data_IF_735198131887
#
_entry.id   IF_735198131887
#
_cell.length_a   1.000
_cell.length_b   1.000
_cell.length_c   1.000
_cell.angle_alpha   90.00
_cell.angle_beta   90.00
_cell.angle_gamma   90.00
#
_symmetry.space_group_name_H-M   'P 1'
#
loop_
_entity.id
_entity.type
_entity.pdbx_description
1 polymer ?
#
# COMPACT_ATOMS: atom_id res chain seq x y z
N UNK A 1 0.52 7.01 47.94
CA UNK A 1 0.64 5.72 47.63
C UNK A 1 0.36 4.56 48.68
N UNK A 2 -0.38 4.09 48.43
CA UNK A 2 -0.92 2.83 49.86
C UNK A 2 0.05 1.78 49.83
N UNK A 3 1.19 1.68 50.15
CA UNK A 3 1.89 0.56 50.42
C UNK A 3 1.56 -0.69 51.43
N UNK A 4 0.87 -1.67 50.51
CA UNK A 4 0.53 -3.15 51.54
C UNK A 4 2.39 -3.36 52.05
N UNK A 5 2.24 -4.08 53.85
CA UNK A 5 2.74 -4.25 54.65
C UNK A 5 3.78 -5.99 53.78
N UNK A 6 5.01 -6.39 53.61
CA UNK A 6 5.55 -7.21 52.64
C UNK A 6 5.02 -8.37 52.48
N UNK A 7 4.19 -8.66 54.21
CA UNK A 7 3.73 -9.96 54.09
C UNK A 7 2.54 -10.13 53.42
N UNK A 8 1.41 -8.98 53.43
CA UNK A 8 -0.21 -9.10 53.02
C UNK A 8 0.45 -8.90 51.40
N UNK A 9 1.43 -8.22 50.84
CA UNK A 9 1.57 -8.49 49.50
C UNK A 9 2.33 -9.65 48.98
N UNK A 10 3.42 -10.83 49.76
CA UNK A 10 3.37 -11.93 49.47
C UNK A 10 1.88 -12.68 49.20
N UNK A 11 1.22 -12.64 50.29
CA UNK A 11 0.04 -13.71 50.20
C UNK A 11 -0.89 -12.97 48.91
N UNK A 12 -0.98 -11.62 48.79
CA UNK A 12 -1.84 -11.11 47.49
C UNK A 12 -0.94 -12.09 46.20
N UNK A 13 0.02 -11.97 45.85
CA UNK A 13 0.58 -12.45 44.75
C UNK A 13 0.57 -13.94 44.84
N UNK A 14 0.75 -15.03 46.02
CA UNK A 14 0.64 -16.26 46.22
C UNK A 14 -0.78 -16.45 45.48
N UNK A 15 -2.02 -15.94 46.24
CA UNK A 15 -3.61 -15.93 45.58
C UNK A 15 -3.72 -15.81 44.39
N UNK A 16 -3.06 -14.86 44.14
CA UNK A 16 -3.30 -14.19 42.90
C UNK A 16 -2.89 -15.43 41.66
N UNK A 17 -1.63 -15.82 42.49
CA UNK A 17 -1.53 -17.01 41.43
C UNK A 17 -1.86 -18.39 41.30
N UNK A 18 -2.22 -18.68 42.15
CA UNK A 18 -2.95 -19.53 42.86
C UNK A 18 -4.34 -19.93 42.31
N UNK A 19 -5.19 -18.43 41.92
CA UNK A 19 -6.11 -18.21 40.88
C UNK A 19 -6.03 -18.16 39.59
N UNK A 20 -4.73 -18.01 39.22
CA UNK A 20 -4.53 -17.57 37.55
C UNK A 20 -4.41 -18.94 37.24
N UNK A 21 -3.60 -20.01 38.12
CA UNK A 21 -3.60 -21.49 37.62
C UNK A 21 -4.12 -22.05 37.55
N UNK A 22 -5.51 -22.14 38.92
CA UNK A 22 -6.95 -22.81 39.07
C UNK A 22 -7.96 -22.60 37.51
N UNK A 23 -7.68 -21.15 37.17
CA UNK A 23 -8.62 -20.98 36.31
C UNK A 23 -7.84 -21.13 35.06
N UNK A 24 -6.95 -22.12 34.98
CA UNK A 24 -6.20 -22.26 33.61
C UNK A 24 -6.59 -21.07 32.47
N UNK A 25 -6.56 -19.81 32.77
CA UNK A 25 -6.29 -18.83 32.16
C UNK A 25 -5.25 -18.92 31.33
N UNK A 26 -5.38 -19.39 30.34
CA UNK A 26 -4.00 -19.07 29.02
C UNK A 26 -3.67 -17.28 28.70
N UNK A 27 -2.64 -17.00 29.72
CA UNK A 27 -2.84 -15.68 29.64
C UNK A 27 -1.73 -15.47 27.86
N UNK A 28 -1.94 -15.05 27.37
CA UNK A 28 -1.45 -14.17 26.58
C UNK A 28 -0.60 -13.18 27.32
N UNK A 29 0.95 -13.12 27.65
CA UNK A 29 1.82 -12.55 28.74
C UNK A 29 1.96 -11.48 28.30
N UNK A 30 2.20 -10.45 29.13
CA UNK A 30 2.58 -8.76 28.53
C UNK A 30 3.22 -9.04 27.18
N UNK A 31 4.28 -9.79 26.84
CA UNK A 31 4.80 -9.69 25.99
C UNK A 31 4.43 -10.35 24.74
N UNK A 32 3.66 -11.50 24.97
CA UNK A 32 2.63 -11.85 23.63
C UNK A 32 1.63 -11.05 23.48
N UNK A 33 1.29 -10.03 24.63
CA UNK A 33 0.12 -9.43 24.03
C UNK A 33 0.62 -8.11 23.50
N UNK A 34 2.03 -7.61 23.76
CA UNK A 34 2.82 -6.58 22.95
C UNK A 34 2.89 -7.31 21.31
N UNK A 35 3.28 -8.45 21.38
CA UNK A 35 3.91 -9.07 20.29
C UNK A 35 2.81 -9.35 19.58
N UNK A 36 1.10 -9.38 19.95
CA UNK A 36 0.39 -9.47 18.74
C UNK A 36 0.09 -8.21 18.48
N UNK A 37 -0.94 -7.78 19.54
CA UNK A 37 -0.43 -5.88 19.07
C UNK A 37 0.20 -5.50 18.04
N UNK A 38 1.76 -5.12 17.99
CA UNK A 38 2.60 -4.95 16.85
C UNK A 38 2.56 -5.48 15.42
N UNK A 39 2.34 -7.12 15.73
CA UNK A 39 1.76 -8.00 14.74
C UNK A 39 0.98 -7.61 13.95
N UNK A 40 -0.36 -7.19 14.54
CA UNK A 40 -1.68 -6.84 13.98
C UNK A 40 -1.46 -5.75 13.00
N UNK A 41 -0.90 -4.65 13.98
CA UNK A 41 -0.24 -3.43 13.80
C UNK A 41 0.77 -3.11 12.15
N UNK A 42 1.30 -3.70 12.28
CA UNK A 42 2.32 -3.76 11.60
C UNK A 42 1.96 -4.72 9.71
N UNK A 43 1.03 -5.81 9.88
CA UNK A 43 0.12 -6.51 9.08
C UNK A 43 -1.07 -5.53 8.33
N UNK A 44 -1.84 -4.67 9.08
CA UNK A 44 -2.47 -3.92 8.34
C UNK A 44 -1.83 -2.82 7.83
N UNK A 45 -0.53 -2.37 8.63
CA UNK A 45 0.41 -1.45 7.73
C UNK A 45 0.48 -1.88 6.33
N UNK A 46 1.55 -3.11 6.01
CA UNK A 46 1.72 -3.53 5.23
C UNK A 46 0.47 -3.97 4.17
N UNK A 47 -0.33 -4.33 4.88
CA UNK A 47 -1.55 -4.79 3.92
C UNK A 47 -1.97 -4.18 3.12
N UNK A 48 -2.26 -2.75 4.03
CA UNK A 48 -2.73 -1.10 3.07
C UNK A 48 -2.12 -0.67 2.57
N UNK A 49 -0.76 -0.29 2.65
CA UNK A 49 0.28 0.15 1.89
C UNK A 49 0.47 -0.46 0.10
N UNK A 50 0.42 -2.11 0.05
CA UNK A 50 0.54 -2.92 -0.81
C UNK A 50 -1.12 -2.74 -1.21
N UNK A 51 -2.17 -3.05 -0.71
CA UNK A 51 -3.30 -2.41 -1.16
C UNK A 51 -3.42 -1.33 -1.93
N UNK A 52 -2.85 -0.12 -1.31
CA UNK A 52 -2.91 1.01 -2.26
C UNK A 52 -1.98 1.39 -3.53
N UNK A 53 -1.40 0.70 -3.54
CA UNK A 53 -0.05 1.02 -4.36
C UNK A 53 -0.59 -0.45 -5.73
N UNK A 54 -1.19 -1.47 -5.16
CA UNK A 54 -1.66 -2.21 -6.44
C UNK A 54 -2.85 -1.87 -6.86
N UNK A 55 -4.06 -1.08 -6.03
CA UNK A 55 -5.21 -0.70 -6.54
C UNK A 55 -5.19 0.84 -7.72
N UNK A 56 -4.08 1.75 -7.02
CA UNK A 56 -3.49 2.90 -7.92
C UNK A 56 -3.38 2.10 -9.10
N UNK A 57 -1.82 1.61 -9.27
CA UNK A 57 -1.78 0.88 -10.54
C UNK A 57 -2.25 0.47 -11.75
N UNK A 58 -3.03 -0.79 -10.78
CA UNK A 58 -4.43 -1.25 -11.56
C UNK A 58 -5.56 -0.23 -12.41
N UNK A 59 -6.01 0.87 -11.18
CA UNK A 59 -6.47 1.90 -11.68
C UNK A 59 -5.93 2.48 -13.00
N UNK A 60 -5.27 2.98 -13.00
CA UNK A 60 -3.95 3.68 -14.06
C UNK A 60 -3.80 2.94 -15.20
N UNK A 61 -3.61 1.78 -15.29
CA UNK A 61 -3.46 1.03 -16.03
C UNK A 61 -4.95 0.98 -16.75
N UNK A 62 -6.15 0.49 -16.07
CA UNK A 62 -7.46 0.70 -16.77
C UNK A 62 -7.93 2.03 -17.44
N UNK A 63 -7.60 3.20 -16.66
CA UNK A 63 -7.47 4.46 -17.03
C UNK A 63 -6.52 4.71 -18.80
N UNK A 64 -5.71 4.34 -18.47
CA UNK A 64 -4.75 4.00 -19.85
C UNK A 64 -5.29 3.38 -20.86
N UNK A 65 -6.06 2.10 -20.61
CA UNK A 65 -6.60 0.73 -21.48
C UNK A 65 -7.10 1.82 -22.32
N UNK A 66 -8.46 2.79 -21.71
CA UNK A 66 -9.38 3.06 -21.91
C UNK A 66 -9.01 4.20 -22.45
N UNK A 67 -8.26 5.01 -22.54
CA UNK A 67 -7.66 6.45 -23.21
C UNK A 67 -6.98 5.77 -24.79
N UNK A 68 -6.42 4.75 -24.45
CA UNK A 68 -5.74 4.49 -25.72
C UNK A 68 -6.56 4.12 -26.39
N UNK A 69 -7.99 3.17 -26.29
CA UNK A 69 -8.73 2.68 -27.13
C UNK A 69 -9.59 4.20 -27.29
N UNK A 70 -10.20 4.77 -27.06
CA UNK A 70 -10.85 6.19 -27.48
C UNK A 70 -9.67 6.84 -28.53
N UNK A 71 -9.09 7.42 -28.02
CA UNK A 71 -7.88 8.03 -28.65
C UNK A 71 -7.31 7.77 -30.19
N UNK A 72 -6.73 6.17 -30.16
CA UNK A 72 -5.68 5.92 -30.94
C UNK A 72 -6.26 4.16 -31.59
N UNK A 73 -7.67 4.13 -31.06
CA UNK A 73 -8.07 2.60 -31.34
C UNK A 73 -7.29 1.47 -31.54
N UNK A 74 -7.19 0.58 -32.28
CA UNK A 74 -6.01 -0.49 -32.01
C UNK A 74 -4.57 -0.17 -31.87
N UNK A 75 -4.80 0.79 -32.55
CA UNK A 75 -3.33 1.29 -32.98
C UNK A 75 -2.60 1.00 -31.26
N UNK A 76 -3.40 1.90 -30.52
CA UNK A 76 -3.33 2.27 -29.26
C UNK A 76 -2.65 1.08 -28.58
N UNK A 77 -3.72 0.04 -28.57
CA UNK A 77 -3.50 -1.83 -28.28
C UNK A 77 -2.42 -1.92 -27.94
N UNK A 78 -1.60 -1.90 -29.27
CA UNK A 78 -0.32 -2.42 -29.09
C UNK A 78 0.66 -1.93 -28.28
N UNK A 79 0.37 -0.99 -27.75
CA UNK A 79 1.28 -0.23 -26.54
C UNK A 79 1.16 -0.89 -24.93
N UNK A 80 0.01 -1.39 -25.10
CA UNK A 80 -0.70 -2.16 -23.71
C UNK A 80 0.05 -2.68 -23.13
N UNK A 81 0.79 -4.22 -23.55
CA UNK A 81 1.41 -5.31 -23.24
C UNK A 81 2.81 -4.51 -22.22
N UNK A 82 3.25 -3.43 -22.99
CA UNK A 82 4.42 -2.43 -22.58
C UNK A 82 4.09 -1.36 -21.55
N UNK A 83 2.80 -1.15 -21.15
CA UNK A 83 2.35 -0.38 -20.24
C UNK A 83 2.47 -1.24 -19.23
N UNK A 84 1.37 -2.39 -18.85
CA UNK A 84 1.48 -3.37 -18.00
C UNK A 84 2.80 -3.79 -17.47
N UNK A 85 3.84 -3.89 -17.97
CA UNK A 85 4.98 -3.86 -17.61
C UNK A 85 5.58 -3.11 -16.72
N UNK A 86 5.29 -2.02 -16.65
CA UNK A 86 5.33 -0.61 -15.93
C UNK A 86 5.49 -0.76 -14.27
N UNK A 87 6.94 -0.62 -13.86
CA UNK A 87 6.51 -0.98 -12.18
C UNK A 87 6.18 0.59 -11.81
N UNK A 88 6.86 1.37 -12.03
CA UNK A 88 6.85 2.62 -11.87
C UNK A 88 5.22 3.30 -11.48
N UNK A 89 4.45 3.66 -10.41
CA UNK A 89 3.05 4.41 -10.70
C UNK A 89 3.36 5.91 -11.28
N UNK A 90 4.49 6.61 -10.80
CA UNK A 90 4.39 7.80 -11.59
C UNK A 90 4.26 7.83 -13.33
N UNK A 91 5.01 6.99 -13.39
CA UNK A 91 5.33 7.32 -15.05
C UNK A 91 3.76 6.93 -15.79
N UNK A 92 3.34 5.79 -14.80
CA UNK A 92 1.71 5.32 -15.24
C UNK A 92 0.98 6.77 -15.22
N UNK A 93 1.50 7.65 -14.07
CA UNK A 93 -0.20 8.76 -13.83
C UNK A 93 0.33 9.47 -15.13
N UNK A 94 1.67 9.87 -15.54
CA UNK A 94 2.21 11.14 -16.24
C UNK A 94 1.50 10.34 -18.14
N UNK A 95 1.72 8.90 -18.12
CA UNK A 95 1.15 8.82 -19.65
C UNK A 95 -0.39 9.12 -19.45
N UNK A 96 -0.98 8.52 -18.66
CA UNK A 96 -2.43 9.18 -18.39
C UNK A 96 -2.92 10.85 -18.20
N UNK A 97 -2.00 10.95 -17.70
CA UNK A 97 -2.05 12.95 -17.63
C UNK A 97 -1.88 13.35 -19.07
N UNK A 98 -0.74 13.05 -19.80
CA UNK A 98 -0.89 12.78 -21.13
C UNK A 98 -2.07 12.94 -21.95
N UNK A 99 -2.37 11.92 -21.85
CA UNK A 99 -3.51 11.66 -22.85
C UNK A 99 -4.69 12.48 -22.39
N UNK A 100 -5.08 12.43 -21.28
CA UNK A 100 -6.23 13.83 -20.74
C UNK A 100 -5.90 14.78 -21.08
N UNK A 101 -7.03 15.69 -21.70
CA UNK A 101 -6.53 16.88 -22.12
C UNK A 101 -6.65 18.25 -21.36
N UNK A 102 -7.01 17.77 -19.99
CA UNK A 102 -7.09 18.55 -18.96
C UNK A 102 -5.62 18.36 -18.49
N UNK A 103 -5.20 19.86 -18.56
CA UNK A 103 -3.84 20.38 -18.26
C UNK A 103 -3.42 20.38 -16.78
N UNK A 104 -3.39 19.48 -16.48
CA UNK A 104 -2.57 19.85 -14.58
C UNK A 104 -1.42 20.25 -14.70
N UNK A 105 -0.95 22.04 -14.77
CA UNK A 105 -0.43 23.10 -14.34
C UNK A 105 1.31 23.07 -14.79
N UNK A 106 1.68 21.32 -15.84
CA UNK A 106 2.93 21.11 -15.35
C UNK A 106 3.56 21.12 -17.07
N UNK A 107 4.00 21.55 -17.38
CA UNK A 107 5.28 22.02 -18.25
C UNK A 107 5.60 21.00 -19.79
N UNK A 108 4.52 20.00 -19.69
CA UNK A 108 5.45 18.90 -20.52
C UNK A 108 3.61 18.90 -21.87
N UNK A 109 3.69 19.76 -22.82
CA UNK A 109 2.51 20.01 -24.09
C UNK A 109 2.06 18.61 -24.04
N UNK A 110 0.44 18.57 -24.90
CA UNK A 110 -0.03 17.49 -24.92
C UNK A 110 0.40 16.18 -26.17
N UNK A 111 0.33 14.99 -25.59
CA UNK A 111 0.55 14.11 -26.59
C UNK A 111 -0.07 13.98 -27.83
N UNK A 112 0.08 14.28 -28.94
CA UNK A 112 -1.11 14.18 -30.31
C UNK A 112 -0.45 13.53 -31.05
N UNK A 113 0.87 12.86 -30.82
CA UNK A 113 1.05 11.10 -31.43
C UNK A 113 1.84 10.04 -30.70
N UNK A 114 1.79 9.07 -31.20
CA UNK A 114 2.19 7.94 -30.33
C UNK A 114 3.31 7.49 -30.32
N UNK A 115 4.46 8.25 -31.42
CA UNK A 115 5.88 8.16 -31.06
C UNK A 115 5.85 9.48 -29.66
N UNK A 116 5.23 10.24 -29.82
CA UNK A 116 5.48 11.44 -28.36
C UNK A 116 4.86 10.50 -27.25
N UNK A 117 4.07 9.93 -26.71
CA UNK A 117 3.59 8.75 -25.95
C UNK A 117 4.76 8.07 -25.28
N UNK A 118 5.42 7.31 -26.42
CA UNK A 118 6.36 6.45 -26.21
C UNK A 118 7.74 7.03 -25.54
N UNK A 119 8.03 8.32 -26.25
CA UNK A 119 9.45 8.83 -25.54
C UNK A 119 8.93 9.30 -23.90
N UNK A 120 7.98 9.07 -23.18
CA UNK A 120 7.45 10.03 -22.12
C UNK A 120 8.01 8.36 -20.67
N UNK A 121 8.42 7.59 -21.58
CA UNK A 121 8.35 5.95 -20.58
C UNK A 121 9.57 5.66 -21.08
N UNK A 122 10.23 5.56 -22.22
CA UNK A 122 11.03 5.09 -22.79
C UNK A 122 12.51 6.33 -22.78
N UNK A 123 12.92 6.64 -21.64
CA UNK A 123 13.88 7.83 -21.67
C UNK A 123 15.21 6.89 -22.73
N UNK A 124 15.69 8.15 -23.32
CA UNK A 124 16.82 7.47 -24.57
C UNK A 124 17.72 7.12 -23.27
N UNK A 125 18.38 6.22 -23.52
CA UNK A 125 19.27 5.85 -22.40
C UNK A 125 20.37 6.54 -24.18
N UNK A 126 21.37 7.26 -23.73
CA UNK A 126 22.73 7.63 -23.87
C UNK A 126 23.26 7.25 -23.04
#
# INVERSE_FOLDING_TARGET
MLTLPLELEREFWQEYREYEETKNMRYVTSVERIGIEKGIEQGIEQGIEQGIEQGTKQGLIKGIDLGLKLKFGDSGMSLLPEIKAIADVNVLSNILDAMSDDKPLRVYATVETLQQLRQIYQPINE
#
